data_IF_643401477402
#
_entry.id   IF_643401477402
#
_cell.length_a   1.000
_cell.length_b   1.000
_cell.length_c   1.000
_cell.angle_alpha   90.00
_cell.angle_beta   90.00
_cell.angle_gamma   90.00
#
_symmetry.space_group_name_H-M   'P 1'
#
loop_
_entity.id
_entity.type
_entity.pdbx_description
1 polymer ?
#
# COMPACT_ATOMS: atom_id res chain seq x y z
N UNK A 1 5.85 22.43 14.78
CA UNK A 1 4.90 22.18 13.76
C UNK A 1 5.50 21.32 12.10
N UNK A 2 6.43 21.39 11.80
CA UNK A 2 6.52 21.08 10.51
C UNK A 2 6.43 19.38 10.52
N UNK A 3 7.07 18.71 11.21
CA UNK A 3 6.83 17.07 11.81
C UNK A 3 5.08 16.81 11.65
N UNK A 4 4.62 17.31 12.01
CA UNK A 4 3.35 16.97 12.86
C UNK A 4 2.69 17.31 11.29
N UNK A 5 2.82 18.25 10.20
CA UNK A 5 2.18 18.82 9.53
C UNK A 5 3.12 17.72 8.29
N UNK A 6 4.03 17.09 8.46
CA UNK A 6 4.13 16.41 7.40
C UNK A 6 3.56 15.34 7.38
N UNK A 7 3.53 14.23 9.00
CA UNK A 7 3.11 13.15 9.11
C UNK A 7 1.95 13.16 8.78
N UNK A 8 0.67 14.29 8.74
CA UNK A 8 -0.54 14.49 9.06
C UNK A 8 -0.79 14.32 7.19
N UNK A 9 0.13 14.79 6.21
CA UNK A 9 -0.34 15.17 4.91
C UNK A 9 0.52 13.63 4.57
N UNK A 10 1.53 13.06 5.54
CA UNK A 10 1.92 11.65 4.47
C UNK A 10 0.78 10.30 4.76
N UNK A 11 0.10 10.53 5.86
CA UNK A 11 -0.86 9.82 6.53
C UNK A 11 -2.13 9.77 5.37
N UNK A 12 -2.65 11.18 5.34
CA UNK A 12 -3.78 11.29 4.14
C UNK A 12 -3.44 10.97 2.85
N UNK A 13 -2.25 10.63 2.25
CA UNK A 13 -1.37 10.46 1.06
C UNK A 13 -1.88 9.14 1.20
N UNK A 14 -1.31 8.63 2.36
CA UNK A 14 -1.39 7.03 2.13
C UNK A 14 -3.19 6.36 2.52
N UNK A 15 -3.68 6.95 3.08
CA UNK A 15 -4.87 6.07 3.08
C UNK A 15 -5.96 6.56 1.86
N UNK A 16 -5.75 7.93 1.00
CA UNK A 16 -6.15 8.27 -0.26
C UNK A 16 -5.51 7.35 -0.98
N UNK A 17 -4.04 7.10 -1.12
CA UNK A 17 -3.46 6.14 -2.36
C UNK A 17 -4.22 4.84 -1.96
N UNK A 18 -4.16 4.39 -1.07
CA UNK A 18 -4.56 3.05 -0.69
C UNK A 18 -6.28 2.36 -0.50
N UNK A 19 -6.59 3.52 -0.47
CA UNK A 19 -8.28 3.38 -0.63
C UNK A 19 -8.58 3.15 -2.46
N UNK A 20 -7.76 4.52 -3.17
CA UNK A 20 -8.33 4.39 -4.42
C UNK A 20 -7.79 2.92 -4.95
N UNK A 21 -6.42 2.60 -4.65
CA UNK A 21 -5.73 1.27 -5.33
C UNK A 21 -6.95 0.16 -5.02
N UNK A 22 -7.22 0.07 -3.56
CA UNK A 22 -7.94 -1.04 -3.25
C UNK A 22 -9.27 -1.19 -3.88
N UNK A 23 -10.11 0.01 -3.82
CA UNK A 23 -11.43 0.04 -4.66
C UNK A 23 -11.34 -0.33 -6.30
N UNK A 24 -10.27 0.34 -6.89
CA UNK A 24 -9.50 -0.44 -8.26
C UNK A 24 -9.76 -1.78 -8.30
N UNK A 25 -8.46 -2.53 -7.17
CA UNK A 25 -8.11 -3.76 -7.33
C UNK A 25 -9.36 -4.72 -7.01
N UNK A 26 -10.05 -4.20 -6.20
CA UNK A 26 -11.51 -4.90 -5.88
C UNK A 26 -12.22 -5.40 -7.17
N UNK A 27 -12.24 -4.13 -8.16
CA UNK A 27 -12.85 -4.10 -9.65
C UNK A 27 -12.47 -5.26 -10.57
N UNK A 28 -11.15 -5.36 -10.62
CA UNK A 28 -10.32 -5.84 -11.54
C UNK A 28 -10.03 -7.33 -10.80
N UNK A 29 -9.97 -7.75 -9.78
CA UNK A 29 -9.64 -8.65 -8.85
C UNK A 29 -10.93 -9.65 -8.00
N UNK A 30 -11.89 -9.31 -8.20
CA UNK A 30 -12.87 -9.93 -7.45
C UNK A 30 -12.62 -11.52 -7.48
N UNK A 31 -12.24 -12.53 -8.30
CA UNK A 31 -12.05 -13.83 -8.12
C UNK A 31 -11.05 -13.96 -7.33
N UNK A 32 -10.34 -12.86 -6.50
CA UNK A 32 -9.28 -13.14 -5.55
C UNK A 32 -9.81 -12.88 -4.02
N UNK A 33 -10.84 -12.16 -3.86
CA UNK A 33 -11.15 -11.45 -2.93
C UNK A 33 -12.67 -12.19 -2.33
N UNK A 34 -13.39 -12.83 -3.47
CA UNK A 34 -15.11 -12.78 -4.02
C UNK A 34 -14.74 -14.58 -4.09
N UNK A 35 -16.11 -14.95 -3.76
CA UNK A 35 -16.09 -16.59 -4.28
C UNK A 35 -15.67 -17.21 -3.28
N UNK A 36 -15.96 -18.92 -3.19
CA UNK A 36 -15.65 -20.03 -2.26
C UNK A 36 -14.62 -20.98 -2.44
N UNK A 37 -14.29 -20.22 -3.79
CA UNK A 37 -12.95 -20.65 -4.33
C UNK A 37 -11.86 -19.70 -4.44
N UNK A 38 -11.94 -19.04 -3.71
CA UNK A 38 -10.83 -18.10 -3.83
C UNK A 38 -9.22 -18.76 -3.43
N UNK A 39 -8.29 -18.34 -3.70
CA UNK A 39 -7.10 -18.34 -3.59
C UNK A 39 -6.31 -18.51 -2.51
N UNK A 40 -6.95 -17.07 -1.86
CA UNK A 40 -6.24 -16.37 -0.21
C UNK A 40 -7.43 -16.43 0.64
N UNK A 41 -7.41 -17.90 0.77
CA UNK A 41 -8.84 -18.32 1.72
C UNK A 41 -8.53 -18.37 2.91
N UNK A 42 -7.08 -17.43 3.47
CA UNK A 42 -6.67 -17.40 4.63
C UNK A 42 -7.12 -15.85 4.54
N UNK A 43 -7.34 -15.08 3.86
CA UNK A 43 -8.24 -13.68 3.64
C UNK A 43 -9.70 -13.40 3.83
N UNK A 44 -9.83 -12.46 4.56
CA UNK A 44 -11.33 -11.93 4.79
C UNK A 44 -12.10 -12.13 3.58
N UNK A 45 -13.61 -12.80 3.36
CA UNK A 45 -14.27 -12.71 2.40
C UNK A 45 -14.93 -11.69 2.47
N UNK A 46 -14.78 -11.01 1.54
CA UNK A 46 -15.47 -9.22 0.68
C UNK A 46 -17.18 -9.50 0.73
N UNK A 47 -17.54 -11.26 -0.08
CA UNK A 47 -18.66 -11.49 -0.40
C UNK A 47 -19.32 -12.03 1.04
N UNK A 48 -18.88 -12.04 2.41
CA UNK A 48 -19.39 -12.31 3.87
C UNK A 48 -20.06 -11.10 3.97
N UNK A 49 -21.51 -10.59 4.31
CA UNK A 49 -21.38 -9.76 4.58
C UNK A 49 -20.82 -9.07 6.05
N UNK A 50 -20.77 -9.82 7.39
CA UNK A 50 -20.23 -9.84 8.45
C UNK A 50 -18.77 -9.75 8.00
N UNK A 51 -17.84 -10.34 7.48
CA UNK A 51 -16.67 -10.33 7.41
C UNK A 51 -16.11 -8.98 6.72
N UNK A 52 -17.06 -8.93 5.49
CA UNK A 52 -16.80 -7.64 4.59
C UNK A 52 -16.94 -6.20 5.94
N UNK A 53 -18.08 -6.23 6.77
CA UNK A 53 -18.14 -5.05 7.65
C UNK A 53 -17.08 -4.82 8.76
N UNK A 54 -17.13 -6.00 9.32
CA UNK A 54 -15.42 -5.75 10.09
C UNK A 54 -13.99 -5.54 9.16
N UNK A 55 -13.73 -5.69 7.93
CA UNK A 55 -12.99 -5.39 6.97
C UNK A 55 -13.34 -3.27 7.26
N UNK A 56 -14.37 -3.16 6.81
CA UNK A 56 -14.75 -1.19 6.28
C UNK A 56 -14.25 -0.83 8.38
N UNK A 57 -14.56 -1.69 8.88
CA UNK A 57 -14.58 -1.16 10.32
C UNK A 57 -12.65 -0.47 10.36
N UNK A 58 -12.62 -1.54 10.27
CA UNK A 58 -10.75 -1.77 10.93
C UNK A 58 -10.09 -0.91 9.72
N UNK A 59 -10.40 -1.15 8.08
CA UNK A 59 -9.36 -0.94 7.46
C UNK A 59 -8.56 0.74 7.94
N UNK A 60 -9.82 1.74 7.88
CA UNK A 60 -9.28 2.97 8.12
C UNK A 60 -8.55 3.23 9.73
N UNK A 61 -8.55 3.15 10.43
CA UNK A 61 -7.57 2.65 11.75
C UNK A 61 -6.46 2.44 11.62
N UNK A 62 -6.78 1.35 10.77
CA UNK A 62 -5.31 0.23 10.25
C UNK A 62 -4.87 1.52 9.56
N UNK A 63 -5.24 1.77 8.31
CA UNK A 63 -4.57 2.54 7.64
C UNK A 63 -3.65 3.97 8.06
N UNK A 64 -4.26 4.28 9.12
CA UNK A 64 -3.93 5.74 9.48
C UNK A 64 -2.97 5.66 10.07
N UNK A 65 -2.94 4.06 11.52
CA UNK A 65 -1.73 4.12 12.24
C UNK A 65 -0.51 3.38 11.29
N UNK A 66 -0.70 2.99 9.96
CA UNK A 66 0.75 2.61 9.11
C UNK A 66 1.16 3.32 8.90
N UNK A 67 0.01 4.50 7.98
CA UNK A 67 0.90 5.68 7.23
C UNK A 67 1.47 6.22 8.81
N UNK A 68 1.25 6.42 9.32
CA UNK A 68 1.41 7.63 10.96
C UNK A 68 2.92 6.36 11.47
N UNK A 69 3.13 5.28 11.37
CA UNK A 69 4.31 4.65 11.58
C UNK A 69 4.93 4.95 10.89
N UNK A 70 4.91 4.68 9.18
CA UNK A 70 5.99 5.05 8.39
C UNK A 70 6.33 6.70 7.72
N UNK A 71 5.39 7.55 8.73
CA UNK A 71 5.97 8.90 8.68
C UNK A 71 7.02 9.25 9.81
N UNK A 72 6.75 8.59 10.80
CA UNK A 72 8.00 8.60 11.54
C UNK A 72 9.34 8.69 11.83
N UNK A 73 9.28 7.45 10.47
CA UNK A 73 10.97 6.70 10.35
C UNK A 73 11.44 7.72 9.56
N UNK A 74 10.80 8.73 8.32
CA UNK A 74 11.30 9.38 7.51
C UNK A 74 11.65 10.84 8.22
N UNK A 75 11.23 11.44 9.58
CA UNK A 75 11.24 12.52 10.30
C UNK A 75 12.98 12.74 10.48
N UNK A 76 13.34 11.95 10.83
CA UNK A 76 15.01 12.26 10.94
C UNK A 76 15.87 12.36 9.72
N UNK A 77 15.12 12.59 8.48
CA UNK A 77 15.55 12.76 7.20
C UNK A 77 15.05 13.98 6.73
N UNK A 78 13.57 14.13 6.93
CA UNK A 78 12.56 15.18 6.73
C UNK A 78 13.24 16.82 5.72
N UNK A 79 13.95 17.51 5.95
CA UNK A 79 14.62 18.83 5.48
C UNK A 79 15.37 17.67 4.15
N UNK A 80 16.23 17.02 4.01
CA UNK A 80 17.19 16.07 3.12
C UNK A 80 15.79 15.25 1.90
N UNK A 81 14.72 15.04 2.42
CA UNK A 81 13.27 14.57 1.57
C UNK A 81 12.80 16.28 0.80
N UNK A 82 12.88 17.04 1.78
CA UNK A 82 12.28 18.50 1.46
C UNK A 82 13.38 19.29 -0.11
N UNK A 83 14.87 19.08 -0.02
CA UNK A 83 15.55 19.56 -0.54
C UNK A 83 15.64 18.79 -1.68
N UNK A 84 14.88 17.46 -2.13
CA UNK A 84 14.65 16.61 -3.33
C UNK A 84 14.08 17.53 -4.16
N UNK A 85 14.20 17.18 -5.21
CA UNK A 85 14.05 17.60 -6.93
C UNK A 85 12.50 16.40 -6.73
N UNK A 86 11.56 17.55 -7.25
CA UNK A 86 10.17 16.76 -7.40
C UNK A 86 10.29 15.14 -8.09
N UNK A 87 11.24 15.05 -8.90
CA UNK A 87 11.12 13.56 -9.82
C UNK A 87 11.78 12.91 -8.71
N UNK A 88 12.67 13.46 -8.11
CA UNK A 88 13.68 12.42 -6.97
C UNK A 88 12.70 12.31 -5.93
N UNK A 89 12.24 12.66 -5.37
CA UNK A 89 11.19 13.13 -4.45
C UNK A 89 9.94 11.78 -4.44
N UNK A 90 9.43 11.64 -5.52
CA UNK A 90 8.32 10.94 -6.25
C UNK A 90 9.16 9.53 -6.59
N UNK A 91 9.97 9.35 -7.18
CA UNK A 91 10.76 8.13 -7.25
C UNK A 91 11.32 7.79 -5.71
N UNK A 92 12.00 8.56 -5.03
CA UNK A 92 11.98 7.94 -3.77
C UNK A 92 10.87 7.50 -3.26
N UNK A 93 9.83 8.22 -2.63
CA UNK A 93 8.96 7.53 -2.19
C UNK A 93 8.01 6.54 -2.34
N UNK A 94 8.20 6.17 -4.48
CA UNK A 94 7.23 5.15 -5.18
C UNK A 94 8.19 4.33 -5.06
N UNK A 95 9.30 4.56 -4.81
CA UNK A 95 10.58 2.80 -4.08
C UNK A 95 10.48 2.32 -3.00
N UNK A 96 10.03 3.65 -2.39
CA UNK A 96 9.81 3.38 -0.52
C UNK A 96 8.74 2.58 -0.23
N UNK A 97 7.46 2.97 -1.22
CA UNK A 97 5.92 2.13 -0.98
C UNK A 97 6.55 1.30 -1.68
N UNK A 98 6.60 0.72 -2.72
CA UNK A 98 6.90 -0.49 -3.58
C UNK A 98 8.16 -1.56 -3.37
N UNK A 99 8.90 -0.96 -2.62
CA UNK A 99 10.50 -1.67 -2.44
C UNK A 99 9.74 -2.23 -0.59
N UNK A 100 9.82 -1.36 0.09
CA UNK A 100 10.07 -1.81 1.21
C UNK A 100 8.22 -2.37 2.24
N UNK A 101 7.58 -1.81 1.19
CA UNK A 101 5.72 -2.37 1.63
C UNK A 101 5.23 -3.63 0.76
N UNK A 102 6.38 -3.97 0.02
CA UNK A 102 5.60 -4.72 -1.07
C UNK A 102 7.19 -5.81 -1.25
N UNK A 103 7.59 -5.65 -1.58
CA UNK A 103 8.62 -6.30 -2.93
C UNK A 103 9.49 -7.34 -1.52
N UNK A 104 10.00 -6.61 -0.67
CA UNK A 104 11.20 -6.67 0.79
C UNK A 104 9.89 -6.91 1.91
N UNK A 105 9.18 -7.35 2.03
CA UNK A 105 8.14 -7.34 2.89
C UNK A 105 8.39 -9.24 3.84
N UNK A 106 8.67 -8.96 5.00
CA UNK A 106 8.70 -10.16 5.83
C UNK A 106 8.07 -11.14 6.17
N UNK A 107 6.78 -10.55 5.31
CA UNK A 107 5.49 -11.36 5.51
C UNK A 107 5.50 -12.50 4.48
N UNK A 108 5.37 -13.78 4.38
CA UNK A 108 5.75 -14.47 2.91
C UNK A 108 4.15 -13.74 2.35
N UNK A 109 4.41 -13.52 1.34
CA UNK A 109 3.01 -13.27 0.76
C UNK A 109 3.10 -13.36 -1.25
N UNK A 110 2.28 -14.49 -1.97
CA UNK A 110 2.13 -14.79 -3.43
C UNK A 110 3.08 -13.95 -4.54
N UNK A 111 3.11 -12.77 -4.22
CA UNK A 111 3.72 -12.09 -5.37
C UNK A 111 5.01 -11.06 -4.38
N UNK A 112 5.72 -11.44 -3.21
CA UNK A 112 6.59 -11.01 -2.98
C UNK A 112 8.00 -11.74 -2.50
N UNK A 113 9.18 -11.60 -2.56
CA UNK A 113 10.43 -12.55 -2.45
C UNK A 113 10.45 -14.05 -1.31
N UNK A 114 9.51 -13.04 -0.47
CA UNK A 114 9.26 -14.18 0.49
C UNK A 114 8.42 -15.56 0.72
N UNK A 115 7.42 -15.11 -0.32
CA UNK A 115 6.74 -15.74 -0.72
C UNK A 115 6.99 -16.71 -2.05
N UNK A 116 7.67 -16.26 -2.75
CA UNK A 116 8.40 -17.26 -3.93
C UNK A 116 9.55 -17.77 -3.40
N UNK A 117 9.95 -17.70 -1.86
CA UNK A 117 10.77 -18.91 -1.17
C UNK A 117 10.02 -19.86 -0.68
N UNK A 118 9.20 -19.47 0.04
CA UNK A 118 8.41 -20.49 0.92
C UNK A 118 7.01 -21.06 0.95
N UNK A 119 6.43 -20.50 -0.34
CA UNK A 119 5.19 -20.78 -0.48
C UNK A 119 5.24 -21.87 -1.62
N UNK A 120 4.39 -22.91 -1.67
CA UNK A 120 4.07 -24.03 -2.77
C UNK A 120 3.65 -23.43 -3.81
N UNK A 121 4.26 -24.63 -4.94
CA UNK A 121 3.64 -23.83 -6.53
C UNK A 121 2.74 -23.36 -6.38
N UNK A 122 1.47 -24.42 -5.88
CA UNK A 122 0.22 -24.52 -6.49
C UNK A 122 -0.59 -22.79 -5.92
N UNK A 123 0.13 -21.87 -4.83
CA UNK A 123 -0.22 -21.28 -4.41
C UNK A 123 0.35 -20.15 -5.48
N UNK A 124 1.54 -20.24 -6.39
CA UNK A 124 2.11 -19.07 -6.58
C UNK A 124 1.32 -19.10 -7.99
N UNK A 125 0.41 -18.57 -8.70
CA UNK A 125 -0.49 -18.10 -10.00
C UNK A 125 0.30 -17.15 -10.47
N UNK A 126 0.73 -17.16 -11.58
CA UNK A 126 1.07 -16.02 -12.71
C UNK A 126 0.47 -14.71 -12.63
N UNK A 127 -1.12 -14.96 -12.97
CA UNK A 127 -1.91 -14.13 -12.94
C UNK A 127 -2.84 -13.19 -11.75
N UNK A 128 -2.63 -14.15 -10.92
CA UNK A 128 -3.16 -13.51 -9.48
C UNK A 128 -1.29 -12.63 -9.33
N UNK A 129 -0.03 -13.05 -9.31
CA UNK A 129 0.62 -12.25 -9.30
C UNK A 129 0.60 -10.77 -10.29
N UNK A 130 0.52 -10.94 -11.28
CA UNK A 130 0.30 -9.88 -11.99
C UNK A 130 -0.90 -8.39 -11.10
N UNK A 131 -1.81 -9.12 -10.58
CA UNK A 131 -2.68 -8.78 -10.57
C UNK A 131 -2.58 -7.97 -8.80
N UNK A 132 -2.14 -8.75 -7.92
CA UNK A 132 -1.61 -7.69 -6.69
C UNK A 132 0.02 -6.94 -7.08
N UNK A 133 0.37 -7.27 -7.96
CA UNK A 133 1.86 -6.48 -8.87
C UNK A 133 1.08 -5.06 -8.90
N UNK A 134 0.14 -5.13 -9.95
CA UNK A 134 -0.66 -4.18 -10.44
C UNK A 134 -0.99 -3.18 -9.57
N UNK A 135 -1.75 -3.91 -8.69
CA UNK A 135 -2.14 -2.84 -7.18
C UNK A 135 -1.19 -2.30 -6.79
N UNK A 136 -0.10 -2.67 -5.82
CA UNK A 136 1.21 -2.64 -5.33
C UNK A 136 1.83 -1.08 -5.82
N UNK A 137 1.63 -1.27 -7.58
CA UNK A 137 2.30 -0.21 -8.55
C UNK A 137 1.75 1.01 -8.10
N UNK A 138 0.29 0.79 -8.37
CA UNK A 138 -1.08 1.79 -8.34
C UNK A 138 -0.83 2.77 -7.39
N UNK A 139 -0.78 2.05 -6.11
CA UNK A 139 -0.75 2.53 -4.90
C UNK A 139 0.58 3.57 -4.64
N UNK A 140 1.75 2.71 -5.17
CA UNK A 140 2.87 3.62 -5.02
C UNK A 140 3.11 4.57 -5.73
N UNK A 141 2.81 4.71 -7.15
CA UNK A 141 2.82 6.13 -7.51
C UNK A 141 1.40 6.97 -7.18
N UNK A 142 0.60 6.26 -7.01
CA UNK A 142 -0.44 7.87 -6.26
C UNK A 142 -0.29 7.77 -5.14
N UNK A 143 0.14 7.13 -4.62
CA UNK A 143 0.55 7.92 -3.00
C UNK A 143 2.47 8.74 -3.14
N UNK A 144 3.23 8.83 -3.71
CA UNK A 144 4.36 9.38 -4.26
C UNK A 144 3.87 10.82 -4.88
N UNK A 145 2.64 10.69 -6.06
CA UNK A 145 2.47 11.81 -7.06
C UNK A 145 1.68 12.82 -5.78
N UNK A 146 1.03 12.03 -4.97
CA UNK A 146 -0.26 12.87 -3.72
C UNK A 146 0.86 13.43 -2.77
N UNK A 147 1.97 12.79 -2.49
CA UNK A 147 2.54 13.56 -1.20
C UNK A 147 3.81 14.30 -1.88
N UNK A 148 4.27 14.18 -3.29
CA UNK A 148 4.85 15.29 -3.38
C UNK A 148 4.44 16.39 -4.07
N UNK A 149 3.47 16.29 -4.34
CA UNK A 149 2.52 17.47 -4.96
C UNK A 149 2.14 18.75 -3.87
N UNK A 150 1.52 17.66 -2.46
CA UNK A 150 1.26 18.15 -1.17
C UNK A 150 2.31 18.80 -0.74
N UNK A 151 3.53 18.62 -0.22
CA UNK A 151 4.61 19.01 -0.01
C UNK A 151 5.35 19.82 -0.76
N UNK A 152 5.71 20.17 -2.45
CA UNK A 152 5.96 20.97 -2.67
C UNK A 152 4.69 22.40 -2.45
N UNK A 153 3.51 22.38 -2.04
CA UNK A 153 2.24 23.74 -1.98
C UNK A 153 2.49 24.15 -0.55
N UNK A 154 3.05 23.29 0.54
CA UNK A 154 2.94 23.70 1.49
C UNK A 154 4.42 24.08 2.17
N UNK A 155 5.91 23.38 1.60
CA UNK A 155 6.60 23.54 2.19
C UNK A 155 7.49 24.89 0.96
#
# INVERSE_FOLDING_TARGET
MEYVKFSLLFIFSHVVAYTFAGVIALKVSKEIYENKTRHCDFLRDMSNKEESMYVSKCFLPAQILRGFLMSIVLLPILNSLLELSFVLQVTFFCSLMFIYTHISAVSPFIDNIEGFVYFKKQYIKKNIIVKFQLEMVMYSILFSLFLGILLRITY
#
